data_IF_802557482895
#
_entry.id   IF_802557482895
#
_cell.length_a   1.000
_cell.length_b   1.000
_cell.length_c   1.000
_cell.angle_alpha   90.00
_cell.angle_beta   90.00
_cell.angle_gamma   90.00
#
_symmetry.space_group_name_H-M   'P 1'
#
loop_
_entity.id
_entity.type
_entity.pdbx_description
1 polymer ?
#
# COMPACT_ATOMS: atom_id res chain seq x y z
N UNK A 1 23.39 4.24 -13.83
CA UNK A 1 22.68 2.73 -13.89
C UNK A 1 21.32 2.79 -13.35
N UNK A 2 21.10 2.41 -13.99
CA UNK A 2 19.38 1.85 -13.27
C UNK A 2 19.82 1.13 -12.14
N UNK A 3 18.98 0.95 -10.88
CA UNK A 3 18.95 0.10 -9.90
C UNK A 3 18.61 -0.87 -10.24
N UNK A 4 19.31 -2.12 -10.69
CA UNK A 4 18.47 -3.93 -10.89
C UNK A 4 18.11 -4.04 -9.85
N UNK A 5 18.74 -3.86 -8.91
CA UNK A 5 17.97 -4.52 -7.58
C UNK A 5 18.15 -4.12 -6.17
N UNK A 6 16.84 -3.72 -5.33
CA UNK A 6 16.73 -3.09 -4.37
C UNK A 6 16.77 -3.88 -3.05
N UNK A 7 17.34 -3.84 -2.09
CA UNK A 7 17.64 -4.29 -0.88
C UNK A 7 16.56 -4.33 0.21
N UNK A 8 15.82 -5.17 0.73
CA UNK A 8 15.67 -4.53 2.20
C UNK A 8 15.22 -5.37 3.67
N UNK A 9 15.40 -4.99 4.78
CA UNK A 9 15.50 -6.10 5.80
C UNK A 9 15.13 -5.66 6.94
N UNK A 10 15.84 -4.41 7.56
CA UNK A 10 15.47 -3.58 8.69
C UNK A 10 14.49 -2.67 8.90
N UNK A 11 13.40 -2.91 9.69
CA UNK A 11 12.37 -1.23 9.25
C UNK A 11 12.96 -0.25 9.64
N UNK A 12 13.27 -0.17 9.44
CA UNK A 12 14.97 1.36 9.89
C UNK A 12 15.42 1.98 8.50
N UNK A 13 15.63 1.21 7.50
CA UNK A 13 16.48 1.29 6.57
C UNK A 13 15.62 1.94 5.33
N UNK A 14 15.97 2.85 4.67
CA UNK A 14 14.93 4.07 3.40
C UNK A 14 14.01 2.39 2.69
N UNK A 15 13.87 1.68 2.69
CA UNK A 15 12.81 0.85 2.18
C UNK A 15 12.14 -0.03 3.33
N UNK A 16 12.82 0.21 4.35
CA UNK A 16 12.44 -0.93 5.80
C UNK A 16 10.87 -0.80 5.91
N UNK A 17 10.10 -0.41 5.65
CA UNK A 17 8.70 0.20 5.44
C UNK A 17 8.01 -1.82 4.65
N UNK A 18 8.76 -1.89 3.84
CA UNK A 18 8.61 -3.65 3.18
C UNK A 18 8.80 -4.44 3.80
N UNK A 19 9.93 -4.65 5.10
CA UNK A 19 10.20 -5.54 6.23
C UNK A 19 8.70 -5.99 6.69
N UNK A 20 8.31 -7.24 6.76
CA UNK A 20 6.79 -7.44 7.46
C UNK A 20 6.79 -7.02 8.87
N UNK A 21 8.24 -6.95 9.41
CA UNK A 21 8.33 -6.43 10.78
C UNK A 21 8.38 -5.02 11.84
N UNK A 22 8.21 -4.24 10.08
CA UNK A 22 8.26 -2.81 10.00
C UNK A 22 6.51 -2.37 11.04
N UNK A 23 6.44 -1.46 12.00
CA UNK A 23 5.25 -1.21 13.22
C UNK A 23 4.04 0.01 11.75
N UNK A 24 3.63 -0.82 11.15
CA UNK A 24 2.72 -0.84 9.97
C UNK A 24 1.49 -1.26 10.57
N UNK A 25 0.22 -1.07 11.17
CA UNK A 25 -0.99 -2.07 11.58
C UNK A 25 -1.33 -2.52 10.55
N UNK A 26 -2.15 -3.76 10.28
CA UNK A 26 -3.11 -3.75 9.18
C UNK A 26 -4.38 -4.53 10.37
N UNK A 27 -5.28 -4.37 9.57
CA UNK A 27 -6.66 -4.84 10.06
C UNK A 27 -6.76 -6.44 8.97
N UNK A 28 -6.89 -7.31 9.74
CA UNK A 28 -7.02 -8.53 8.76
C UNK A 28 -8.25 -9.74 9.44
N UNK A 29 -9.09 -10.11 9.32
CA UNK A 29 -10.10 -10.95 10.23
C UNK A 29 -10.63 -10.30 11.20
N UNK A 30 -11.66 -9.38 10.63
CA UNK A 30 -11.59 -8.87 12.25
C UNK A 30 -10.80 -8.24 13.06
N UNK A 31 -9.70 -7.92 12.92
CA UNK A 31 -8.41 -7.48 14.18
C UNK A 31 -7.48 -6.76 13.66
N UNK A 32 -7.37 -6.19 14.63
CA UNK A 32 -6.03 -5.05 14.57
C UNK A 32 -5.02 -6.23 14.33
N UNK A 33 -3.71 -5.80 13.88
CA UNK A 33 -2.57 -6.66 14.29
C UNK A 33 -1.39 -5.47 14.45
N UNK A 34 -0.50 -4.96 15.24
CA UNK A 34 0.47 -4.21 15.08
C UNK A 34 1.55 -4.05 14.08
N UNK A 35 1.74 -5.06 13.39
CA UNK A 35 2.57 -5.55 12.62
C UNK A 35 2.28 -6.87 11.89
N UNK A 36 2.42 -7.00 10.43
CA UNK A 36 2.27 -7.73 9.63
C UNK A 36 3.41 -9.42 9.97
N UNK A 37 3.99 -9.24 10.80
CA UNK A 37 5.00 -10.34 11.49
C UNK A 37 3.73 -10.76 12.35
N UNK A 38 3.39 -10.15 13.70
CA UNK A 38 2.32 -10.53 14.31
C UNK A 38 1.02 -11.32 13.69
N UNK A 39 0.59 -11.01 13.05
CA UNK A 39 -0.78 -11.85 12.29
C UNK A 39 0.27 -13.16 11.53
N UNK A 40 1.03 -13.12 11.04
CA UNK A 40 2.09 -14.17 10.39
C UNK A 40 2.52 -15.17 11.58
N UNK A 41 2.86 -14.74 12.51
CA UNK A 41 3.30 -15.74 13.83
C UNK A 41 2.69 -15.99 14.67
N UNK A 42 0.94 -15.39 14.84
CA UNK A 42 0.14 -15.80 15.69
C UNK A 42 -0.92 -17.38 14.25
N UNK A 43 -1.00 -16.41 13.27
CA UNK A 43 -1.22 -17.80 12.28
C UNK A 43 -0.87 -19.16 12.13
N UNK A 44 0.15 -19.52 12.67
CA UNK A 44 1.12 -20.71 13.08
C UNK A 44 0.37 -21.70 14.16
N UNK A 45 -0.50 -21.18 14.87
CA UNK A 45 -0.94 -21.78 16.07
C UNK A 45 -2.47 -21.61 15.99
N UNK A 46 -3.09 -23.07 16.41
CA UNK A 46 -4.55 -22.94 16.94
C UNK A 46 -5.04 -23.11 18.62
N UNK A 47 -3.82 -23.23 18.98
CA UNK A 47 -3.83 -22.50 20.70
C UNK A 47 -4.01 -21.30 20.79
N UNK A 48 -5.11 -21.15 21.69
CA UNK A 48 -5.58 -19.49 22.12
C UNK A 48 -4.86 -19.42 23.00
N UNK A 49 -3.85 -19.91 24.01
CA UNK A 49 -3.47 -18.94 24.86
C UNK A 49 -2.05 -18.59 24.23
N UNK A 50 -1.49 -19.31 23.00
CA UNK A 50 -0.18 -19.07 22.60
C UNK A 50 -0.45 -17.76 21.24
N UNK A 51 -1.47 -18.18 20.93
CA UNK A 51 -1.97 -17.02 19.88
C UNK A 51 -2.16 -15.62 20.50
N UNK A 52 -2.62 -15.94 21.46
CA UNK A 52 -2.86 -14.32 22.49
C UNK A 52 -1.34 -14.04 23.15
N UNK A 53 -0.69 -14.68 23.53
CA UNK A 53 0.56 -14.52 23.86
C UNK A 53 1.46 -13.74 23.18
N UNK A 54 1.14 -14.40 21.65
CA UNK A 54 1.79 -13.52 20.10
C UNK A 54 1.28 -12.46 20.01
N UNK A 55 -0.09 -12.26 20.12
CA UNK A 55 -0.52 -10.88 19.71
C UNK A 55 -0.18 -9.96 21.01
N UNK A 56 0.05 -10.19 22.01
CA UNK A 56 0.38 -9.13 23.57
C UNK A 56 1.44 -9.05 23.31
N UNK A 57 2.88 -10.26 22.60
CA UNK A 57 4.04 -9.23 22.56
C UNK A 57 4.18 -7.68 22.04
N UNK A 58 5.05 -7.15 22.92
CA UNK A 58 5.55 -5.92 22.59
C UNK A 58 6.17 -5.42 20.90
N UNK A 59 6.98 -6.52 20.40
CA UNK A 59 7.84 -6.31 19.48
C UNK A 59 7.37 -7.40 18.69
N UNK A 60 7.60 -7.24 17.14
CA UNK A 60 7.81 -8.42 15.99
C UNK A 60 8.83 -9.53 16.09
N UNK A 61 10.12 -8.82 17.04
CA UNK A 61 11.22 -9.71 17.55
C UNK A 61 10.55 -11.27 18.39
N UNK A 62 10.03 -10.22 19.64
CA UNK A 62 9.24 -10.97 20.57
C UNK A 62 8.25 -11.66 19.97
N UNK A 63 7.26 -11.38 19.06
CA UNK A 63 6.26 -12.45 18.49
C UNK A 63 6.99 -13.24 17.17
N UNK A 64 8.01 -13.46 17.15
CA UNK A 64 8.72 -14.42 17.00
C UNK A 64 9.78 -15.05 17.27
N UNK A 65 9.92 -14.66 18.49
CA UNK A 65 10.52 -15.67 19.83
C UNK A 65 9.83 -16.98 20.03
N UNK A 66 8.66 -15.80 20.68
CA UNK A 66 7.26 -17.11 20.97
C UNK A 66 7.18 -17.85 20.47
N UNK A 67 6.72 -17.42 19.12
CA UNK A 67 6.19 -18.70 17.82
C UNK A 67 7.65 -19.50 17.68
N UNK A 68 8.88 -19.42 17.90
CA UNK A 68 10.08 -20.33 17.77
C UNK A 68 10.05 -21.30 18.87
N UNK A 69 10.33 -20.45 19.70
CA UNK A 69 10.15 -21.51 21.12
C UNK A 69 8.70 -22.81 20.64
N UNK A 70 7.87 -22.56 20.30
CA UNK A 70 6.72 -22.84 20.05
C UNK A 70 6.72 -24.13 19.01
N UNK A 71 7.71 -23.72 18.37
CA UNK A 71 7.89 -24.74 16.68
C UNK A 71 7.05 -25.82 16.47
N UNK A 72 7.35 -26.84 17.74
CA UNK A 72 6.31 -28.31 17.56
C UNK A 72 4.67 -27.87 17.63
N UNK A 73 4.62 -27.11 18.01
CA UNK A 73 2.80 -26.60 18.29
C UNK A 73 2.12 -26.12 17.13
N UNK A 74 3.51 -25.91 16.08
CA UNK A 74 2.55 -25.58 14.96
C UNK A 74 1.74 -26.06 14.37
N UNK A 75 0.68 -25.66 13.66
CA UNK A 75 -0.53 -26.37 12.98
C UNK A 75 0.05 -27.68 11.78
N UNK A 76 -0.38 -28.92 11.99
CA UNK A 76 0.48 -29.38 10.55
C UNK A 76 0.51 -29.65 8.77
N UNK A 77 -0.46 -28.25 8.26
CA UNK A 77 -0.16 -27.75 7.37
C UNK A 77 0.30 -26.33 7.04
N UNK A 78 0.95 -25.88 7.93
CA UNK A 78 1.79 -24.79 7.74
C UNK A 78 2.80 -24.10 6.52
N UNK A 79 3.67 -25.44 6.35
CA UNK A 79 4.29 -25.71 5.36
C UNK A 79 3.83 -24.90 4.13
N UNK A 80 2.35 -25.84 3.77
CA UNK A 80 1.64 -25.55 2.43
C UNK A 80 0.77 -24.40 2.67
N UNK A 81 0.40 -23.67 3.49
CA UNK A 81 -0.69 -22.20 4.06
C UNK A 81 0.48 -20.95 3.86
N UNK A 82 1.57 -20.78 4.99
CA UNK A 82 2.30 -19.88 4.84
C UNK A 82 2.67 -18.69 3.96
N UNK A 83 2.90 -19.06 2.28
CA UNK A 83 2.91 -18.33 1.31
C UNK A 83 1.54 -17.04 1.36
N UNK A 84 0.61 -18.11 1.80
CA UNK A 84 -0.94 -17.50 1.58
C UNK A 84 -1.16 -16.43 2.61
N UNK A 85 -0.64 -16.83 3.59
CA UNK A 85 -0.83 -16.28 4.86
C UNK A 85 -0.26 -14.69 4.56
N UNK A 86 1.44 -15.24 4.18
CA UNK A 86 2.12 -13.89 4.07
C UNK A 86 1.48 -12.93 2.87
N UNK A 87 1.08 -13.46 1.96
CA UNK A 87 0.58 -12.67 0.64
C UNK A 87 -0.60 -11.63 1.20
N UNK A 88 -1.43 -12.42 2.34
CA UNK A 88 -2.57 -11.37 2.74
C UNK A 88 -2.47 -10.12 3.90
N UNK A 89 -1.35 -11.10 4.60
CA UNK A 89 -0.42 -9.74 5.43
C UNK A 89 0.36 -8.20 4.26
N UNK A 90 0.96 -8.95 4.09
CA UNK A 90 1.54 -8.00 2.82
C UNK A 90 0.53 -7.07 2.33
N UNK A 91 -0.30 -7.66 1.14
CA UNK A 91 -1.69 -7.03 0.47
C UNK A 91 -2.35 -5.89 1.89
N UNK A 92 -2.94 -6.80 2.65
CA UNK A 92 -3.32 -6.02 3.59
C UNK A 92 -2.57 -4.58 3.97
N UNK A 93 -0.97 -4.65 4.33
CA UNK A 93 -0.15 -3.50 4.33
C UNK A 93 -0.12 -2.60 3.17
N UNK A 94 0.28 -2.94 2.25
CA UNK A 94 0.25 -1.81 1.46
C UNK A 94 -1.11 -1.32 0.77
N UNK A 95 -2.41 -1.98 1.02
CA UNK A 95 -3.76 -1.67 0.59
C UNK A 95 -4.11 -0.21 2.27
N UNK A 96 -3.87 -0.77 3.17
CA UNK A 96 -3.89 -0.03 4.08
C UNK A 96 -3.08 1.16 4.93
N UNK A 97 -2.27 1.07 4.19
CA UNK A 97 -0.54 2.12 4.52
C UNK A 97 -0.43 2.67 3.54
N UNK A 98 -0.45 4.08 3.01
CA UNK A 98 -0.18 5.04 2.24
C UNK A 98 1.17 5.27 1.83
N UNK A 99 1.71 5.51 2.75
CA UNK A 99 3.41 5.40 2.87
C UNK A 99 4.15 4.12 2.38
N UNK A 100 3.82 2.90 2.80
CA UNK A 100 4.15 2.07 2.55
C UNK A 100 3.90 1.25 0.89
N UNK A 101 2.69 1.59 0.41
CA UNK A 101 2.08 1.70 -0.66
C UNK A 101 3.40 2.64 -2.06
N UNK A 102 3.32 4.46 -1.49
CA UNK A 102 4.18 4.86 -2.41
C UNK A 102 5.13 4.27 -2.43
N UNK A 103 6.14 3.82 -1.26
CA UNK A 103 7.19 3.20 -1.35
C UNK A 103 7.22 1.64 -2.19
N UNK A 104 6.45 0.66 -2.26
CA UNK A 104 6.45 0.27 -3.14
C UNK A 104 6.36 0.02 -4.40
N UNK A 105 6.11 1.44 -4.80
CA UNK A 105 5.28 1.43 -6.05
C UNK A 105 6.56 2.16 -6.58
N UNK A 106 7.17 2.93 -6.18
CA UNK A 106 8.75 3.51 -6.70
C UNK A 106 9.74 2.89 -6.96
N UNK A 107 9.42 1.43 -6.32
CA UNK A 107 10.41 0.68 -6.74
C UNK A 107 10.49 -0.12 -8.17
N UNK A 108 9.54 0.39 -8.77
CA UNK A 108 9.30 -0.31 -10.53
C UNK A 108 10.38 0.30 -11.09
N UNK A 109 11.30 -0.19 -12.13
CA UNK A 109 11.20 -1.91 -12.49
C UNK A 109 11.82 -2.60 -11.49
N UNK A 110 12.54 -2.16 -10.28
CA UNK A 110 13.79 -3.14 -10.09
C UNK A 110 13.14 -4.11 -9.05
N UNK A 111 13.93 -5.13 -9.08
CA UNK A 111 14.12 -6.45 -8.25
C UNK A 111 13.56 -5.78 -6.75
N UNK A 112 12.79 -6.29 -6.19
CA UNK A 112 13.16 -6.34 -4.59
C UNK A 112 13.59 -7.52 -3.97
N UNK A 113 14.65 -7.35 -3.24
CA UNK A 113 15.23 -8.75 -2.46
C UNK A 113 15.34 -8.57 -0.87
N UNK A 114 14.99 -9.29 0.02
CA UNK A 114 14.89 -9.44 1.10
C UNK A 114 16.17 -10.29 1.22
N UNK A 115 17.09 -9.05 2.13
CA UNK A 115 18.70 -9.74 2.22
C UNK A 115 18.04 -10.81 3.66
N UNK A 116 18.95 -11.58 3.43
CA UNK A 116 18.95 -12.73 4.35
C UNK A 116 20.00 -13.49 4.22
N UNK A 117 20.43 -14.40 5.44
CA UNK A 117 20.94 -15.96 5.51
C UNK A 117 21.31 -16.32 4.40
N UNK A 118 22.20 -17.56 3.85
CA UNK A 118 21.94 -18.39 2.94
C UNK A 118 20.77 -19.37 3.43
N UNK A 119 20.03 -20.17 2.30
CA UNK A 119 18.88 -20.67 2.55
C UNK A 119 17.87 -20.11 3.34
N UNK A 120 17.69 -19.26 3.70
CA UNK A 120 16.36 -18.67 3.70
C UNK A 120 15.01 -18.52 2.84
N UNK A 121 14.21 -19.21 3.07
CA UNK A 121 13.00 -19.20 2.03
C UNK A 121 12.52 -18.01 1.47
N UNK A 122 12.50 -16.72 3.00
CA UNK A 122 11.30 -15.70 2.50
C UNK A 122 12.27 -14.83 1.87
N UNK A 123 13.94 -14.75 1.91
CA UNK A 123 15.14 -13.77 1.52
C UNK A 123 15.48 -14.98 1.13
N UNK A 124 17.11 -13.82 0.60
CA UNK A 124 18.24 -14.97 0.03
C UNK A 124 17.96 -15.43 -1.51
N UNK A 125 18.35 -16.50 -1.65
CA UNK A 125 18.15 -17.15 -3.00
C UNK A 125 16.96 -17.36 -3.37
N UNK A 126 16.22 -17.92 -2.98
CA UNK A 126 14.51 -18.15 -2.41
C UNK A 126 13.46 -16.68 -2.71
N UNK A 127 14.02 -15.85 -1.84
CA UNK A 127 13.28 -14.64 -1.92
C UNK A 127 11.49 -14.62 -1.71
N UNK A 128 11.28 -14.88 -1.22
CA UNK A 128 9.91 -15.28 -1.69
C UNK A 128 9.35 -14.23 -1.00
N UNK A 129 9.56 -13.44 0.05
CA UNK A 129 9.14 -11.85 0.40
C UNK A 129 9.00 -11.14 -0.72
N UNK A 130 10.27 -11.22 -1.70
CA UNK A 130 10.71 -9.79 -2.67
C UNK A 130 9.24 -10.43 -3.62
N UNK A 131 9.58 -12.05 -3.74
CA UNK A 131 8.76 -12.08 -5.17
C UNK A 131 6.96 -11.33 -4.78
N UNK A 132 6.47 -11.88 -3.52
CA UNK A 132 5.24 -11.44 -2.84
C UNK A 132 5.29 -9.89 -3.46
N UNK A 133 5.95 -8.91 -2.59
CA UNK A 133 6.04 -7.53 -2.77
C UNK A 133 6.00 -7.14 -3.96
N UNK A 134 6.95 -7.76 -5.44
CA UNK A 134 6.40 -7.35 -6.70
C UNK A 134 5.62 -7.90 -7.44
N UNK A 135 4.97 -9.31 -6.84
CA UNK A 135 3.28 -9.70 -7.48
C UNK A 135 2.23 -8.54 -7.09
N UNK A 136 2.36 -7.92 -5.97
CA UNK A 136 1.74 -6.81 -5.10
C UNK A 136 1.72 -5.56 -5.61
N UNK A 137 3.08 -5.38 -6.00
CA UNK A 137 3.22 -3.88 -6.48
C UNK A 137 2.74 -3.76 -8.35
N UNK A 138 2.93 -5.01 -9.09
CA UNK A 138 2.18 -5.33 -10.28
C UNK A 138 1.07 -5.69 -10.20
N UNK A 139 0.18 -6.32 -9.23
CA UNK A 139 -1.38 -5.85 -8.95
C UNK A 139 -1.90 -4.81 -8.67
N UNK A 140 -0.93 -3.78 -8.18
CA UNK A 140 -1.41 -2.35 -7.90
C UNK A 140 -1.29 -1.89 -8.94
N UNK A 141 -0.28 -1.99 -9.99
CA UNK A 141 -0.04 -1.67 -11.38
C UNK A 141 -1.25 -1.53 -12.31
N UNK A 142 -1.36 -3.01 -12.53
CA UNK A 142 -2.14 -3.63 -13.51
C UNK A 142 -3.59 -4.07 -12.80
N UNK A 143 -3.85 -3.52 -12.10
CA UNK A 143 -5.51 -3.12 -11.53
C UNK A 143 -6.21 -1.90 -11.98
N UNK A 144 -4.90 -0.76 -12.54
CA UNK A 144 -5.35 0.37 -13.00
C UNK A 144 -6.09 1.14 -11.73
N UNK A 145 -5.64 0.77 -10.61
CA UNK A 145 -6.59 1.26 -9.32
C UNK A 145 -5.65 2.20 -8.81
N UNK A 146 -5.90 3.65 -9.15
CA UNK A 146 -5.49 4.41 -7.80
C UNK A 146 -4.33 5.19 -7.94
N UNK A 147 -4.45 6.23 -9.06
CA UNK A 147 -3.76 7.64 -8.12
C UNK A 147 -4.11 7.89 -7.44
N UNK A 148 -3.42 8.32 -6.29
CA UNK A 148 -3.88 9.02 -4.82
C UNK A 148 -4.76 9.79 -4.53
N UNK A 149 -6.26 9.82 -4.74
CA UNK A 149 -6.85 10.90 -4.45
C UNK A 149 -7.17 11.07 -2.88
N UNK A 150 -5.82 11.03 -2.27
CA UNK A 150 -5.69 11.69 -0.87
C UNK A 150 -5.80 12.92 -0.90
N UNK A 151 -6.97 13.91 -0.36
CA UNK A 151 -7.56 14.68 -0.54
C UNK A 151 -7.74 15.61 -2.36
N UNK A 152 -8.43 14.65 -3.32
CA UNK A 152 -9.07 15.31 -4.28
C UNK A 152 -8.67 16.96 -4.56
N UNK A 153 -8.27 17.58 -5.52
CA UNK A 153 -8.36 19.01 -5.77
C UNK A 153 -9.39 19.04 -6.02
N UNK A 154 -10.25 19.97 -5.34
CA UNK A 154 -12.12 20.00 -5.63
C UNK A 154 -12.48 20.51 -6.90
N UNK A 155 -13.25 20.45 -7.75
CA UNK A 155 -13.65 21.03 -9.21
C UNK A 155 -13.51 22.27 -8.81
N UNK A 156 -13.54 23.17 -10.49
CA UNK A 156 -13.59 24.67 -10.52
C UNK A 156 -14.66 25.32 -10.01
N UNK A 157 -15.78 24.64 -9.71
CA UNK A 157 -17.36 24.72 -9.22
C UNK A 157 -17.51 24.42 -7.97
N UNK A 158 -16.57 23.33 -6.91
CA UNK A 158 -16.81 23.30 -5.61
C UNK A 158 -15.62 24.21 -5.21
N UNK A 159 -14.22 24.83 -5.62
CA UNK A 159 -13.23 25.26 -5.01
C UNK A 159 -13.46 26.60 -5.01
N UNK A 160 -14.26 27.33 -6.00
CA UNK A 160 -14.81 28.67 -6.31
C UNK A 160 -16.27 29.14 -6.78
N UNK A 161 -17.34 28.90 -5.90
CA UNK A 161 -18.71 28.67 -6.24
C UNK A 161 -19.42 29.78 -6.98
N UNK A 162 -18.22 30.98 -6.36
CA UNK A 162 -18.79 32.62 -6.98
C UNK A 162 -17.76 32.70 -7.84
N UNK A 163 -16.87 32.19 -8.74
CA UNK A 163 -16.89 32.05 -10.11
C UNK A 163 -17.48 31.60 -11.79
N UNK A 164 -18.64 32.24 -11.86
CA UNK A 164 -19.25 31.56 -12.93
C UNK A 164 -18.41 31.19 -14.26
N UNK A 165 -18.83 29.74 -15.02
CA UNK A 165 -17.97 28.92 -16.10
C UNK A 165 -17.35 30.23 -16.85
N UNK A 166 -17.50 30.64 -17.44
CA UNK A 166 -17.66 31.47 -18.36
C UNK A 166 -16.75 32.99 -17.87
N UNK A 167 -16.17 33.49 -16.29
CA UNK A 167 -15.64 34.49 -15.90
C UNK A 167 -14.39 34.51 -16.92
N UNK A 168 -14.24 35.97 -16.49
CA UNK A 168 -13.07 36.24 -17.23
C UNK A 168 -11.90 35.82 -15.79
N UNK A 169 -12.07 35.57 -14.74
CA UNK A 169 -11.32 35.42 -13.37
C UNK A 169 -10.85 34.10 -13.32
N UNK A 170 -10.84 33.30 -14.20
CA UNK A 170 -10.45 31.92 -14.63
C UNK A 170 -9.04 32.22 -15.66
N UNK A 171 -8.73 33.03 -16.40
CA UNK A 171 -7.77 33.68 -17.31
C UNK A 171 -6.71 35.09 -16.78
N UNK A 172 -7.46 36.08 -15.88
CA UNK A 172 -6.57 36.79 -15.62
C UNK A 172 -6.95 36.89 -14.38
N UNK A 173 -7.16 36.07 -13.06
CA UNK A 173 -7.49 36.18 -12.22
C UNK A 173 -7.32 34.82 -10.83
N UNK A 174 -7.70 35.08 -9.72
CA UNK A 174 -7.50 33.93 -9.00
C UNK A 174 -7.36 32.62 -9.08
N UNK A 175 -8.80 32.53 -10.18
CA UNK A 175 -9.27 31.30 -11.03
C UNK A 175 -7.92 30.53 -12.03
N UNK A 176 -6.74 31.48 -12.03
CA UNK A 176 -6.56 31.11 -13.31
C UNK A 176 -4.91 29.71 -12.79
N UNK A 177 -4.44 30.46 -11.47
CA UNK A 177 -3.55 29.79 -10.73
C UNK A 177 -4.22 28.46 -10.18
N UNK A 178 -5.38 28.63 -10.03
CA UNK A 178 -5.82 26.74 -9.39
C UNK A 178 -6.20 26.13 -10.78
N UNK A 179 -6.83 26.60 -12.32
CA UNK A 179 -7.02 25.68 -12.96
C UNK A 179 -6.00 25.31 -13.69
N UNK A 180 -4.81 25.88 -13.70
CA UNK A 180 -3.38 25.10 -14.47
C UNK A 180 -3.08 24.04 -12.84
N UNK A 181 -3.18 24.46 -11.78
CA UNK A 181 -2.90 23.44 -10.42
C UNK A 181 -3.81 22.37 -11.07
N UNK A 182 -5.46 22.18 -10.91
CA UNK A 182 -6.15 21.31 -11.22
C UNK A 182 -6.14 20.81 -12.55
N UNK A 183 -5.87 21.37 -13.58
CA UNK A 183 -5.33 20.42 -15.20
C UNK A 183 -4.23 19.31 -14.83
N UNK A 184 -3.23 20.09 -14.35
CA UNK A 184 -1.85 19.15 -14.06
C UNK A 184 -2.13 18.14 -13.02
N UNK A 185 -3.38 17.96 -12.24
CA UNK A 185 -3.28 17.26 -11.70
C UNK A 185 -4.15 16.06 -12.35
N UNK A 186 -5.81 16.76 -12.39
CA UNK A 186 -6.56 15.81 -13.63
C UNK A 186 -6.06 15.11 -14.92
N UNK A 187 -5.30 16.12 -15.47
CA UNK A 187 -4.68 14.79 -16.70
C UNK A 187 -3.19 14.55 -16.26
N UNK A 188 -2.82 14.48 -15.49
CA UNK A 188 -1.82 13.37 -14.86
C UNK A 188 -2.31 12.41 -13.70
N UNK A 189 -3.74 12.24 -14.01
CA UNK A 189 -4.78 10.71 -13.28
C UNK A 189 -4.12 9.90 -14.65
N UNK A 190 -4.14 8.48 -13.88
CA UNK A 190 -4.63 7.76 -15.07
C UNK A 190 -6.14 7.49 -15.91
N UNK A 191 -6.47 7.08 -17.20
CA UNK A 191 -7.63 7.02 -17.65
C UNK A 191 -8.55 6.25 -16.60
N UNK A 192 -8.60 5.62 -15.57
CA UNK A 192 -9.14 4.79 -14.62
C UNK A 192 -9.11 6.06 -13.36
N UNK A 193 -8.43 6.95 -13.28
CA UNK A 193 -8.58 7.66 -12.22
C UNK A 193 -9.57 8.73 -12.59
N UNK A 194 -9.43 9.58 -13.53
CA UNK A 194 -10.18 10.31 -14.41
C UNK A 194 -11.52 9.89 -14.33
N UNK A 195 -11.95 8.87 -14.86
CA UNK A 195 -13.36 8.01 -14.56
C UNK A 195 -14.39 8.20 -13.24
N UNK A 196 -13.11 7.61 -12.24
CA UNK A 196 -13.67 7.92 -11.26
C UNK A 196 -13.90 9.30 -10.12
N UNK A 197 -13.08 10.00 -10.63
CA UNK A 197 -12.90 11.77 -9.90
C UNK A 197 -14.71 11.83 -10.67
N UNK A 198 -14.58 11.97 -12.14
CA UNK A 198 -15.63 12.17 -12.81
C UNK A 198 -17.34 11.77 -12.65
N UNK A 199 -17.15 10.60 -11.19
CA UNK A 199 -18.43 9.86 -11.04
C UNK A 199 -18.08 10.39 -9.78
N UNK A 200 -17.73 11.01 -8.97
CA UNK A 200 -17.56 11.37 -7.72
C UNK A 200 -17.80 12.99 -7.40
N UNK A 201 -17.31 13.83 -8.95
CA UNK A 201 -17.61 15.46 -8.72
C UNK A 201 -18.77 15.52 -10.09
N UNK A 202 -19.69 15.00 -10.35
CA UNK A 202 -20.60 15.77 -11.30
C UNK A 202 -20.86 17.04 -11.38
N UNK A 203 -20.61 17.52 -12.82
CA UNK A 203 -20.95 18.68 -13.12
C UNK A 203 -21.98 19.14 -12.99
N UNK A 204 -22.33 20.37 -12.54
CA UNK A 204 -23.74 21.33 -12.11
C UNK A 204 -24.25 21.93 -14.00
N UNK A 205 -25.42 22.22 -13.72
CA UNK A 205 -25.89 22.28 -15.38
C UNK A 205 -25.23 23.60 -15.96
N UNK A 206 -24.80 24.49 -15.59
CA UNK A 206 -23.74 25.31 -16.05
C UNK A 206 -22.62 25.07 -16.55
N UNK A 207 -21.80 23.69 -15.58
CA UNK A 207 -20.74 22.91 -15.92
C UNK A 207 -20.59 21.84 -17.16
N UNK A 208 -21.60 21.71 -17.60
CA UNK A 208 -21.75 20.68 -18.63
C UNK A 208 -21.14 20.53 -19.61
N UNK A 209 -20.49 19.16 -19.79
CA UNK A 209 -19.51 19.48 -20.49
C UNK A 209 -17.65 19.17 -20.42
N UNK A 210 -17.57 20.24 -18.94
CA UNK A 210 -16.62 20.13 -18.70
C UNK A 210 -15.16 19.51 -18.47
N UNK A 211 -15.28 18.04 -18.53
CA UNK A 211 -14.34 17.01 -18.81
C UNK A 211 -13.97 17.00 -20.13
N UNK A 212 -14.86 17.10 -21.18
CA UNK A 212 -14.51 16.92 -22.48
C UNK A 212 -13.44 18.03 -22.88
N UNK A 213 -12.40 18.24 -22.40
CA UNK A 213 -11.88 19.66 -23.26
C UNK A 213 -10.52 18.76 -23.77
#
# INVERSE_FOLDING_TARGET
MPVESIYFLNPEDPFGCLSNASRHQVYIDGMSWQTAEHYFQTAKFKDAKLRYAIIRAETPDEARRIAHQHRRDQRPDWHKIKVGVMRKALSAKARQNADVRAVLLITAPARLKQHAKTGDFWGGKKNMLGKLWMQERDRLGESGEFDSLNRPLPPPWEKYPELHRASIGWRMGYGEAYMEEWDAYFYGLSPAGRSRYQQIFTPPKEWHGFYDR
#
